data_IF_391833457766
#
_entry.id   IF_391833457766
#
_cell.length_a   1.000
_cell.length_b   1.000
_cell.length_c   1.000
_cell.angle_alpha   90.00
_cell.angle_beta   90.00
_cell.angle_gamma   90.00
#
_symmetry.space_group_name_H-M   'P 1'
#
loop_
_entity.id
_entity.type
_entity.pdbx_description
1 polymer ?
#
# COMPACT_ATOMS: atom_id res chain seq x y z
N UNK A 1 18.09 7.80 13.71
CA UNK A 1 16.31 7.46 12.65
C UNK A 1 15.58 8.76 13.64
N UNK A 2 15.41 9.46 13.17
CA UNK A 2 14.45 10.32 13.56
C UNK A 2 12.90 9.97 13.81
N UNK A 3 13.23 9.62 15.33
CA UNK A 3 12.09 9.17 16.22
C UNK A 3 10.54 9.80 15.31
N UNK A 4 10.04 9.59 14.44
CA UNK A 4 8.39 9.70 14.44
C UNK A 4 7.66 9.79 16.01
N UNK A 5 7.10 10.82 15.76
CA UNK A 5 6.50 10.71 17.17
C UNK A 5 5.26 10.22 17.19
N UNK A 6 5.03 8.72 16.80
CA UNK A 6 3.80 8.16 17.36
C UNK A 6 2.93 8.14 17.98
N UNK A 7 3.73 8.73 19.40
CA UNK A 7 2.74 8.70 20.86
C UNK A 7 1.39 9.80 20.39
N UNK A 8 1.32 10.52 19.50
CA UNK A 8 0.64 11.89 19.39
C UNK A 8 -0.02 11.74 18.12
N UNK A 9 -0.06 10.36 17.85
CA UNK A 9 -0.79 10.58 16.17
C UNK A 9 -2.21 9.59 16.11
N UNK A 10 -2.80 10.43 15.57
CA UNK A 10 -4.66 10.03 15.64
C UNK A 10 -4.78 8.26 14.78
N UNK A 11 -4.48 7.39 15.70
CA UNK A 11 -4.96 6.22 15.22
C UNK A 11 -6.21 5.41 14.33
N UNK A 12 -6.37 5.50 13.99
CA UNK A 12 -7.87 4.80 12.91
C UNK A 12 -7.61 3.05 12.49
N UNK A 13 -8.46 2.48 13.54
CA UNK A 13 -8.62 0.78 13.09
C UNK A 13 -9.43 0.95 12.21
N UNK A 14 -9.52 -0.27 11.20
CA UNK A 14 -10.24 -0.50 9.91
C UNK A 14 -11.98 -1.14 10.67
N UNK A 15 -12.77 -0.57 9.91
CA UNK A 15 -14.42 -0.89 10.11
C UNK A 15 -14.36 -2.83 9.50
N UNK A 16 -13.26 -3.15 8.89
CA UNK A 16 -13.92 -4.48 8.69
C UNK A 16 -12.84 -5.60 9.49
N UNK A 17 -12.38 -4.90 10.86
CA UNK A 17 -12.53 -5.88 11.99
C UNK A 17 -12.80 -6.12 12.65
N UNK A 18 -12.96 -7.67 11.98
CA UNK A 18 -13.74 -8.79 13.32
C UNK A 18 -13.60 -9.11 14.64
N UNK A 19 -14.59 -9.60 15.08
CA UNK A 19 -14.21 -9.98 16.55
C UNK A 19 -13.21 -11.00 16.99
N UNK A 20 -12.75 -11.51 15.71
CA UNK A 20 -11.61 -12.17 15.61
C UNK A 20 -10.08 -11.94 15.56
N UNK A 21 -10.13 -10.45 16.11
CA UNK A 21 -9.21 -9.25 16.44
C UNK A 21 -7.78 -9.43 15.46
N UNK A 22 -7.95 -9.43 14.32
CA UNK A 22 -6.90 -9.35 13.49
C UNK A 22 -6.69 -7.75 13.12
N UNK A 23 -6.84 -7.31 13.57
CA UNK A 23 -7.44 -5.84 13.57
C UNK A 23 -6.05 -4.85 13.45
N UNK A 24 -5.83 -3.83 12.01
CA UNK A 24 -4.70 -2.98 11.71
C UNK A 24 -5.27 -1.48 12.16
N UNK A 25 -4.50 -1.24 12.79
CA UNK A 25 -4.22 0.37 12.85
C UNK A 25 -3.51 1.54 12.20
N UNK A 26 -4.21 2.27 11.40
CA UNK A 26 -3.63 2.95 10.96
C UNK A 26 -3.68 4.98 11.32
N UNK A 27 -2.41 5.16 11.39
CA UNK A 27 -2.18 6.74 11.35
C UNK A 27 -1.96 7.33 10.26
N UNK A 28 -2.69 8.69 9.82
CA UNK A 28 -1.65 9.30 9.05
C UNK A 28 -0.50 10.21 9.44
N UNK A 29 0.63 10.59 9.13
CA UNK A 29 1.46 11.54 9.62
C UNK A 29 1.43 12.71 8.45
N UNK A 30 2.36 14.11 8.78
CA UNK A 30 2.47 15.10 7.99
C UNK A 30 3.47 14.09 6.61
N UNK A 31 3.47 13.39 6.77
CA UNK A 31 4.85 13.31 5.42
C UNK A 31 4.87 11.55 5.44
N UNK A 32 3.91 10.72 6.70
CA UNK A 32 4.24 9.64 6.38
C UNK A 32 3.12 9.35 6.83
N UNK A 33 2.99 7.32 6.72
CA UNK A 33 1.75 6.59 7.39
C UNK A 33 2.41 5.54 8.16
N UNK A 34 1.77 5.52 9.48
CA UNK A 34 2.26 4.50 10.17
C UNK A 34 1.09 3.44 10.26
N UNK A 35 1.34 2.09 10.34
CA UNK A 35 0.77 0.75 11.15
C UNK A 35 1.23 -0.01 11.70
N UNK A 36 0.50 -0.03 12.92
CA UNK A 36 0.59 -1.64 13.32
C UNK A 36 -0.43 -2.24 13.78
N UNK A 37 0.21 -3.21 14.72
CA UNK A 37 -1.23 -4.28 15.47
C UNK A 37 -2.05 -3.26 16.80
N UNK A 38 -3.49 -3.26 16.26
CA UNK A 38 -4.20 -3.27 17.72
C UNK A 38 -3.94 -3.81 18.70
N UNK A 39 -3.32 -5.35 18.54
CA UNK A 39 -3.80 -5.81 19.88
C UNK A 39 -2.26 -5.77 20.40
N UNK A 40 -0.93 -5.53 20.01
CA UNK A 40 0.36 -4.58 20.14
C UNK A 40 0.38 -3.11 19.93
N UNK A 41 -0.17 -2.23 20.56
CA UNK A 41 0.04 -0.64 20.38
C UNK A 41 1.32 -0.36 20.95
N UNK A 42 1.89 -1.34 21.98
CA UNK A 42 3.39 -0.56 22.40
C UNK A 42 4.31 -1.35 20.94
N UNK A 43 3.73 -2.47 20.32
CA UNK A 43 4.91 -2.64 19.42
C UNK A 43 5.49 -2.00 18.35
N UNK A 44 6.11 -2.58 17.60
CA UNK A 44 6.39 -1.69 15.98
C UNK A 44 5.44 -1.33 15.04
N UNK A 45 5.64 -0.13 14.95
CA UNK A 45 4.95 0.32 13.91
C UNK A 45 5.64 0.14 12.71
N UNK A 46 5.34 -0.01 11.65
CA UNK A 46 5.40 0.06 10.09
C UNK A 46 5.32 1.48 9.79
N UNK A 47 6.37 2.39 8.66
CA UNK A 47 6.39 3.59 8.52
C UNK A 47 6.38 3.44 7.10
N UNK A 48 5.19 4.29 6.66
CA UNK A 48 5.80 4.67 4.99
C UNK A 48 5.63 5.77 4.53
N UNK A 49 6.30 6.11 3.88
CA UNK A 49 6.51 7.86 3.37
C UNK A 49 5.18 7.63 2.87
N UNK A 50 4.50 8.95 2.81
CA UNK A 50 3.53 9.29 1.05
C UNK A 50 3.51 8.39 0.09
N UNK A 51 4.78 8.10 -0.67
CA UNK A 51 5.08 7.89 -1.77
C UNK A 51 4.89 6.48 -2.07
N UNK A 52 5.68 5.07 -1.11
CA UNK A 52 5.43 4.29 -0.59
C UNK A 52 3.90 3.95 -0.16
N UNK A 53 3.03 4.58 0.49
CA UNK A 53 1.56 4.03 0.64
C UNK A 53 1.25 4.23 -0.60
N UNK A 54 0.72 5.24 -1.03
CA UNK A 54 0.65 5.41 -2.67
C UNK A 54 0.28 4.43 -3.55
N UNK A 55 2.12 3.41 -3.49
CA UNK A 55 2.22 2.58 -4.38
C UNK A 55 1.72 1.10 -3.60
N UNK A 56 1.89 0.85 -2.62
CA UNK A 56 1.34 0.23 -1.58
C UNK A 56 -0.19 -0.18 -1.78
N UNK A 57 -0.88 0.88 -1.92
CA UNK A 57 -2.36 1.02 -2.11
C UNK A 57 -2.83 0.45 -3.35
N UNK A 58 -1.93 0.61 -4.37
CA UNK A 58 -2.33 0.42 -6.20
C UNK A 58 -1.84 -0.90 -6.28
N UNK A 59 -0.74 -1.19 -6.09
CA UNK A 59 -0.82 -3.03 -6.41
C UNK A 59 -1.36 -3.40 -5.34
N UNK A 60 -1.96 -3.31 -4.12
CA UNK A 60 -2.87 -4.09 -3.43
C UNK A 60 -4.25 -3.95 -4.15
N UNK A 61 -4.59 -3.22 -5.11
CA UNK A 61 -6.56 -3.17 -5.86
C UNK A 61 -5.83 -3.55 -7.04
N UNK A 62 -4.55 -4.00 -7.35
CA UNK A 62 -4.03 -4.88 -8.74
C UNK A 62 -3.54 -6.01 -8.17
N UNK A 63 -3.90 -6.43 -7.22
CA UNK A 63 -3.75 -8.33 -6.82
C UNK A 63 -2.17 -8.47 -6.68
N UNK A 64 -1.07 -7.60 -6.46
CA UNK A 64 0.16 -7.77 -6.70
C UNK A 64 0.39 -8.56 -4.97
N UNK A 65 -0.10 -8.47 -4.22
CA UNK A 65 -0.17 -8.80 -2.84
C UNK A 65 -0.90 -10.53 -2.88
N UNK A 66 -1.83 -10.91 -3.53
CA UNK A 66 -2.64 -11.93 -3.54
C UNK A 66 -1.79 -13.39 -3.38
N UNK A 67 -1.81 -14.09 -2.55
CA UNK A 67 -0.55 -15.20 -2.57
C UNK A 67 -0.83 -16.81 -2.92
N UNK A 68 -2.39 -16.95 -3.46
CA UNK A 68 -2.72 -17.93 -4.54
C UNK A 68 -2.96 -17.71 -5.76
N UNK A 69 -2.14 -16.73 -6.59
CA UNK A 69 -2.18 -16.48 -7.86
C UNK A 69 -0.98 -17.55 -7.89
N UNK A 70 -1.09 -18.55 -8.90
CA UNK A 70 -0.32 -19.20 -9.26
C UNK A 70 0.36 -18.49 -10.53
N UNK A 71 1.79 -17.90 -10.39
CA UNK A 71 2.47 -17.14 -11.40
C UNK A 71 1.80 -17.30 -12.35
N UNK A 72 0.84 -16.18 -13.10
CA UNK A 72 1.18 -15.77 -14.16
C UNK A 72 1.45 -14.89 -14.99
N UNK A 73 2.42 -15.64 -15.46
CA UNK A 73 3.24 -14.85 -16.20
C UNK A 73 3.04 -13.40 -16.91
N UNK A 74 3.63 -12.47 -16.95
CA UNK A 74 2.97 -11.04 -17.41
C UNK A 74 3.25 -11.65 -18.45
N UNK A 75 2.18 -11.54 -19.62
CA UNK A 75 1.91 -11.68 -21.07
C UNK A 75 1.45 -10.72 -21.59
N UNK A 76 1.88 -9.60 -22.32
CA UNK A 76 1.60 -8.48 -22.73
C UNK A 76 1.09 -7.12 -22.07
N UNK A 77 2.50 -6.40 -21.78
CA UNK A 77 2.37 -4.92 -21.84
C UNK A 77 2.25 -4.39 -23.58
N UNK A 78 1.02 -4.56 -23.97
CA UNK A 78 0.46 -3.65 -25.37
C UNK A 78 1.24 -2.58 -25.15
N UNK A 79 2.38 -2.47 -25.93
CA UNK A 79 3.09 -0.92 -26.05
C UNK A 79 2.23 -0.39 -27.53
N UNK A 80 1.36 0.18 -27.00
CA UNK A 80 0.64 0.97 -27.84
C UNK A 80 1.39 1.85 -28.46
N UNK A 81 2.69 2.40 -28.98
CA UNK A 81 3.18 3.02 -30.13
C UNK A 81 1.82 4.50 -30.59
N UNK A 82 1.55 5.02 -30.30
CA UNK A 82 0.80 5.88 -31.29
C UNK A 82 2.02 6.42 -32.62
N UNK A 83 0.97 7.21 -33.34
CA UNK A 83 1.29 6.55 -34.78
C UNK A 83 2.38 7.57 -35.15
N UNK A 84 3.15 7.12 -36.42
CA UNK A 84 3.67 8.06 -37.51
C UNK A 84 3.13 7.16 -38.72
N UNK A 85 2.38 7.94 -39.31
CA UNK A 85 2.41 7.49 -40.46
C UNK A 85 3.55 7.96 -41.60
N UNK A 86 4.41 7.05 -42.07
CA UNK A 86 5.27 7.41 -43.15
C UNK A 86 4.44 7.94 -44.76
N UNK A 87 4.27 8.84 -44.82
CA UNK A 87 3.84 9.35 -46.60
C UNK A 87 4.12 8.14 -47.74
N UNK A 88 3.36 7.10 -48.36
CA UNK A 88 4.25 7.53 -49.94
C UNK A 88 3.99 8.16 -50.66
N UNK A 89 5.05 8.67 -50.81
CA UNK A 89 5.23 9.15 -52.39
C UNK A 89 6.31 9.66 -52.78
#
# INVERSE_FOLDING_TARGET
MSVLDLGAATWRTSTRSGANGNCVEVAQLTSAVALRDSKDRSGPALVFTAREWAAFIEGTKDGEFDQDRPTRRRRGLGAKRSPLMQSLT
#
